data_IF_459550419083
#
_entry.id   IF_459550419083
#
_cell.length_a   1.000
_cell.length_b   1.000
_cell.length_c   1.000
_cell.angle_alpha   90.00
_cell.angle_beta   90.00
_cell.angle_gamma   90.00
#
_symmetry.space_group_name_H-M   'P 1'
#
loop_
_entity.id
_entity.type
_entity.pdbx_description
1 polymer ?
#
# COMPACT_ATOMS: atom_id res chain seq x y z
N UNK A 1 -23.95 27.99 -28.93
CA UNK A 1 -22.70 26.85 -28.97
C UNK A 1 -23.02 26.84 -27.26
N UNK A 2 -23.80 26.13 -26.63
CA UNK A 2 -23.41 25.54 -25.25
C UNK A 2 -23.39 24.48 -24.65
N UNK A 3 -21.68 24.03 -24.50
CA UNK A 3 -21.36 23.16 -24.12
C UNK A 3 -22.23 22.61 -22.94
N UNK A 4 -22.24 20.76 -23.25
CA UNK A 4 -22.53 19.99 -22.18
C UNK A 4 -22.41 19.76 -20.91
N UNK A 5 -22.60 20.44 -19.50
CA UNK A 5 -22.00 20.03 -18.32
C UNK A 5 -21.66 18.12 -18.07
N UNK A 6 -20.47 18.74 -18.24
CA UNK A 6 -19.77 16.93 -17.72
C UNK A 6 -20.87 16.22 -16.75
N UNK A 7 -21.33 15.57 -16.80
CA UNK A 7 -22.43 14.59 -15.97
C UNK A 7 -21.50 13.74 -15.06
N UNK A 8 -20.77 13.84 -13.57
CA UNK A 8 -20.19 13.99 -12.85
C UNK A 8 -20.74 13.10 -12.31
N UNK A 9 -20.49 11.51 -12.53
CA UNK A 9 -20.53 10.19 -12.09
C UNK A 9 -21.13 10.80 -10.46
N UNK A 10 -22.50 10.04 -10.12
CA UNK A 10 -23.15 10.24 -9.16
C UNK A 10 -22.36 9.11 -8.34
N UNK A 11 -22.15 9.01 -6.70
CA UNK A 11 -21.70 8.21 -5.38
C UNK A 11 -22.90 7.54 -5.67
N UNK A 12 -22.51 6.26 -5.77
CA UNK A 12 -23.61 4.57 -5.19
C UNK A 12 -22.96 4.54 -4.18
N UNK A 13 -24.15 4.06 -3.52
CA UNK A 13 -23.85 3.27 -1.77
C UNK A 13 -24.16 2.10 -1.93
N UNK A 14 -23.96 1.39 -1.10
CA UNK A 14 -24.79 0.14 -0.84
C UNK A 14 -25.81 0.27 0.04
N UNK A 15 -26.91 -0.80 -0.04
CA UNK A 15 -27.68 -0.54 1.37
C UNK A 15 -27.55 -0.81 1.98
N UNK A 16 -27.74 0.12 3.59
CA UNK A 16 -26.95 0.22 4.75
C UNK A 16 -27.73 -1.69 5.29
N UNK A 17 -28.73 -1.92 5.34
CA UNK A 17 -29.14 -3.49 6.06
C UNK A 17 -28.42 -4.57 5.47
N UNK A 18 -27.90 -4.51 3.70
CA UNK A 18 -27.52 -5.24 3.33
C UNK A 18 -26.38 -5.22 3.68
N UNK A 19 -25.56 -4.38 3.78
CA UNK A 19 -23.75 -3.84 4.11
C UNK A 19 -23.66 -4.54 5.75
N UNK A 20 -25.02 -4.09 6.63
CA UNK A 20 -24.69 -4.50 7.77
C UNK A 20 -24.65 -6.32 7.91
N UNK A 21 -25.55 -6.75 7.06
CA UNK A 21 -25.80 -8.47 7.21
C UNK A 21 -24.70 -8.68 6.38
N UNK A 22 -23.78 -8.27 5.88
CA UNK A 22 -22.86 -8.62 4.77
C UNK A 22 -21.24 -8.66 5.51
N UNK A 23 -21.62 -7.40 6.35
CA UNK A 23 -20.17 -7.35 7.36
C UNK A 23 -20.03 -8.10 8.77
N UNK A 24 -21.39 -8.47 8.94
CA UNK A 24 -21.20 -9.52 10.35
C UNK A 24 -20.76 -11.14 9.68
N UNK A 25 -21.43 -11.55 8.61
CA UNK A 25 -20.55 -12.71 7.69
C UNK A 25 -18.87 -12.61 7.39
N UNK A 26 -18.34 -11.37 7.32
CA UNK A 26 -17.28 -10.89 6.80
C UNK A 26 -16.56 -11.38 7.70
N UNK A 27 -15.28 -12.72 7.26
CA UNK A 27 -14.01 -13.33 7.93
C UNK A 27 -13.30 -12.02 8.20
N UNK A 28 -12.31 -12.18 9.15
CA UNK A 28 -11.48 -11.22 9.37
C UNK A 28 -10.69 -11.18 8.81
N UNK A 29 -10.08 -9.83 7.97
CA UNK A 29 -9.16 -9.23 6.98
C UNK A 29 -10.00 -9.24 5.62
N UNK A 30 -11.24 -9.51 5.53
CA UNK A 30 -11.84 -9.57 4.09
C UNK A 30 -12.48 -8.02 3.86
N UNK A 31 -13.26 -7.81 3.02
CA UNK A 31 -13.22 -6.41 2.79
C UNK A 31 -14.65 -6.00 1.72
N UNK A 32 -15.19 -5.67 2.21
CA UNK A 32 -16.38 -5.41 1.44
C UNK A 32 -16.57 -3.97 0.74
N UNK A 33 -17.48 -3.99 -0.49
CA UNK A 33 -17.29 -2.48 -0.60
C UNK A 33 -18.48 -1.62 -0.52
N UNK A 34 -18.47 -0.60 -0.02
CA UNK A 34 -19.76 0.27 0.46
C UNK A 34 -20.37 1.27 -0.37
N UNK A 35 -19.28 2.29 -0.76
CA UNK A 35 -19.69 2.94 -2.00
C UNK A 35 -18.24 3.01 -3.15
N UNK A 36 -19.13 3.42 -4.48
CA UNK A 36 -18.77 3.46 -5.60
C UNK A 36 -18.89 5.12 -6.11
N UNK A 37 -17.75 5.90 -7.05
CA UNK A 37 -18.06 6.72 -7.29
C UNK A 37 -16.69 7.86 -7.42
N UNK A 38 -17.28 9.47 -7.84
CA UNK A 38 -15.68 10.28 -7.39
C UNK A 38 -15.11 10.19 -5.98
N UNK A 39 -13.65 10.64 -6.63
CA UNK A 39 -12.67 10.73 -5.11
C UNK A 39 -13.42 11.45 -3.93
N UNK A 40 -14.42 12.37 -3.87
CA UNK A 40 -15.09 12.34 -3.03
C UNK A 40 -16.57 12.38 -3.13
N UNK A 41 -16.93 10.91 -1.98
CA UNK A 41 -18.68 10.60 -2.37
C UNK A 41 -19.31 12.09 -1.87
N UNK A 42 -18.90 13.22 -1.97
CA UNK A 42 -19.91 14.24 -1.40
C UNK A 42 -19.99 14.75 -0.16
N UNK A 43 -20.52 15.90 0.07
CA UNK A 43 -21.13 16.30 1.30
C UNK A 43 -22.03 15.65 2.25
N UNK A 44 -22.98 15.02 0.79
CA UNK A 44 -24.00 13.96 1.07
C UNK A 44 -24.43 13.15 2.69
N UNK A 45 -25.04 13.56 3.51
CA UNK A 45 -25.72 12.83 4.40
C UNK A 45 -26.39 11.08 4.48
N UNK A 46 -25.77 10.09 4.52
CA UNK A 46 -26.29 8.70 3.82
C UNK A 46 -25.83 8.25 4.99
N UNK A 47 -26.98 7.22 5.10
CA UNK A 47 -27.08 6.43 6.12
C UNK A 47 -26.12 5.31 6.13
N UNK A 48 -25.37 4.61 4.63
CA UNK A 48 -24.55 3.41 4.85
C UNK A 48 -23.47 3.96 4.89
N UNK A 49 -22.96 5.39 4.89
CA UNK A 49 -21.92 5.91 5.64
C UNK A 49 -21.99 6.07 6.82
N UNK A 50 -22.71 6.62 8.10
CA UNK A 50 -22.91 6.72 9.13
C UNK A 50 -23.25 5.44 9.98
N UNK A 51 -23.42 4.13 8.88
CA UNK A 51 -23.14 3.00 9.64
C UNK A 51 -21.61 3.03 9.73
N UNK A 52 -20.90 2.76 8.17
CA UNK A 52 -19.31 2.52 8.60
C UNK A 52 -18.71 3.32 9.64
N UNK A 53 -19.03 5.24 9.75
CA UNK A 53 -18.33 5.40 10.57
C UNK A 53 -18.59 4.98 12.02
N UNK A 54 -19.40 4.34 12.30
CA UNK A 54 -19.67 4.05 13.53
C UNK A 54 -19.08 2.57 13.48
N UNK A 55 -18.72 1.80 12.74
CA UNK A 55 -17.84 0.76 12.72
C UNK A 55 -16.58 1.15 13.38
N UNK A 56 -16.03 2.22 12.47
CA UNK A 56 -14.66 3.02 12.79
C UNK A 56 -14.11 3.18 13.54
N UNK A 57 -15.50 4.26 14.53
CA UNK A 57 -15.48 4.59 16.03
C UNK A 57 -15.51 3.48 16.65
N UNK A 58 -16.66 2.50 16.74
CA UNK A 58 -16.35 0.67 17.55
C UNK A 58 -14.63 -0.02 17.37
N UNK A 59 -13.97 0.38 16.39
CA UNK A 59 -13.09 0.08 16.03
C UNK A 59 -13.37 -1.45 15.64
N UNK A 60 -14.19 -1.99 15.19
CA UNK A 60 -14.93 -3.26 14.15
C UNK A 60 -14.17 -3.05 12.99
N UNK A 61 -14.07 -2.21 12.32
CA UNK A 61 -13.37 -1.98 11.30
C UNK A 61 -12.70 -0.60 10.84
N UNK A 62 -11.74 -1.34 9.22
CA UNK A 62 -10.98 0.27 8.97
C UNK A 62 -11.82 0.34 7.60
N UNK A 63 -11.31 1.35 6.63
CA UNK A 63 -11.89 2.09 6.07
C UNK A 63 -10.70 2.56 4.77
N UNK A 64 -10.54 1.95 3.41
CA UNK A 64 -9.70 2.27 2.38
C UNK A 64 -10.18 2.65 1.10
N UNK A 65 -9.92 3.28 -0.05
CA UNK A 65 -10.12 3.36 -1.36
C UNK A 65 -9.29 3.44 -2.08
N UNK A 66 -9.95 3.30 -3.60
CA UNK A 66 -9.04 2.69 -4.06
C UNK A 66 -9.62 3.08 -5.87
N UNK A 67 -8.44 2.70 -6.80
CA UNK A 67 -9.28 3.41 -8.15
C UNK A 67 -9.84 1.71 -8.72
N UNK A 68 -10.95 1.86 -9.38
CA UNK A 68 -11.55 0.65 -9.94
C UNK A 68 -11.11 0.56 -11.27
N UNK A 69 -10.61 -0.99 -10.74
CA UNK A 69 -9.60 -0.84 -12.26
C UNK A 69 -10.67 -1.10 -13.41
N UNK A 70 -9.58 -0.87 -14.61
CA UNK A 70 -10.62 -0.24 -16.15
C UNK A 70 -11.02 1.08 -16.00
N UNK A 71 -11.48 1.53 -14.60
CA UNK A 71 -11.93 3.11 -14.97
C UNK A 71 -11.29 3.82 -14.14
N UNK A 72 -10.50 4.93 -14.31
CA UNK A 72 -9.20 5.72 -14.04
C UNK A 72 -10.48 6.84 -13.19
N UNK A 73 -11.53 7.18 -13.44
CA UNK A 73 -12.48 8.53 -12.87
C UNK A 73 -13.47 7.81 -11.61
N UNK A 74 -13.72 6.42 -11.15
CA UNK A 74 -14.24 5.97 -10.09
C UNK A 74 -13.53 4.92 -9.27
N UNK A 75 -14.04 5.28 -8.20
CA UNK A 75 -12.87 5.34 -6.43
C UNK A 75 -14.09 3.83 -6.08
N UNK A 76 -13.71 3.12 -5.53
CA UNK A 76 -14.35 1.85 -4.78
C UNK A 76 -13.89 2.39 -3.28
N UNK A 77 -14.82 2.50 -2.28
CA UNK A 77 -14.80 2.84 -1.24
C UNK A 77 -15.16 1.11 -0.61
N UNK A 78 -13.75 0.74 0.28
CA UNK A 78 -13.93 -0.64 1.54
C UNK A 78 -14.04 -0.24 2.54
N UNK A 79 -14.95 -1.31 2.80
CA UNK A 79 -14.71 -1.56 4.61
C UNK A 79 -14.35 -2.71 4.85
N UNK A 80 -13.00 -2.90 5.59
CA UNK A 80 -12.49 -4.20 6.18
C UNK A 80 -12.58 -4.26 7.82
N UNK A 81 -13.35 -5.59 7.92
CA UNK A 81 -13.66 -6.25 9.52
C UNK A 81 -11.87 -6.54 9.85
N UNK A 82 -11.88 -5.76 11.13
CA UNK A 82 -10.91 -6.13 12.12
C UNK A 82 -11.05 -7.51 12.97
N UNK A 83 -10.25 -8.20 13.22
CA UNK A 83 -10.28 -8.88 14.26
C UNK A 83 -10.43 -8.59 15.90
N UNK A 84 -11.21 -9.04 16.61
CA UNK A 84 -10.83 -8.78 18.25
C UNK A 84 -9.41 -9.11 18.44
N UNK A 85 -8.45 -8.33 18.41
CA UNK A 85 -7.40 -9.05 19.28
C UNK A 85 -6.32 -7.49 19.03
N UNK A 86 -5.04 -7.85 20.02
CA UNK A 86 -4.31 -6.53 20.04
C UNK A 86 -3.65 -5.76 18.59
N UNK A 87 -4.15 -4.11 18.84
CA UNK A 87 -4.49 -3.57 17.30
C UNK A 87 -2.80 -4.12 16.64
N UNK A 88 -2.93 -4.65 15.74
CA UNK A 88 -2.17 -4.60 14.49
C UNK A 88 -2.16 -3.94 13.79
N UNK A 89 -1.93 -2.24 14.48
CA UNK A 89 -2.45 -1.17 13.39
C UNK A 89 -1.72 -1.27 11.95
N UNK A 90 -2.62 -2.15 10.95
CA UNK A 90 -2.12 -1.25 9.61
C UNK A 90 -2.27 0.49 9.62
N UNK A 91 -1.25 0.88 10.21
CA UNK A 91 -1.11 2.63 10.06
C UNK A 91 -1.04 3.08 8.81
N UNK A 92 -2.24 3.29 8.49
CA UNK A 92 -2.50 4.37 7.36
C UNK A 92 -2.98 5.64 8.52
N UNK A 93 -1.96 6.31 8.93
CA UNK A 93 -2.32 6.90 9.63
C UNK A 93 -2.18 8.46 8.85
N UNK A 94 -3.63 9.24 8.62
CA UNK A 94 -3.24 10.22 8.04
C UNK A 94 -2.90 11.43 8.84
N UNK A 95 -1.42 11.91 9.74
CA UNK A 95 -1.29 13.01 9.90
C UNK A 95 0.23 13.43 9.21
N UNK A 96 -0.07 14.67 8.72
CA UNK A 96 1.75 14.95 8.25
C UNK A 96 2.62 14.59 8.21
N UNK A 97 2.75 13.41 9.10
CA UNK A 97 4.49 13.18 9.54
C UNK A 97 4.74 11.70 8.36
N UNK A 98 3.79 11.20 7.96
CA UNK A 98 3.50 9.84 7.27
C UNK A 98 4.27 9.77 5.87
N UNK A 99 4.41 11.27 5.05
CA UNK A 99 5.38 11.44 4.10
C UNK A 99 6.30 11.56 4.03
N UNK A 100 7.11 11.91 5.02
CA UNK A 100 8.83 12.41 5.90
C UNK A 100 8.93 11.02 5.94
N UNK A 101 8.41 9.72 6.55
CA UNK A 101 9.02 8.93 7.12
C UNK A 101 9.09 7.78 5.97
N UNK A 102 7.97 7.94 5.36
CA UNK A 102 8.24 7.29 4.02
C UNK A 102 9.17 7.47 3.06
N UNK A 103 9.58 8.54 2.44
CA UNK A 103 10.84 9.60 1.83
C UNK A 103 12.40 8.92 2.44
N UNK A 104 12.37 8.99 4.16
CA UNK A 104 12.93 8.59 4.96
C UNK A 104 13.86 7.08 5.17
N UNK A 105 12.39 5.96 5.38
CA UNK A 105 12.24 4.66 5.22
C UNK A 105 13.06 4.24 3.68
N UNK A 106 12.84 5.18 2.47
CA UNK A 106 12.82 4.78 1.00
C UNK A 106 14.90 5.39 0.98
N UNK A 107 14.84 6.34 1.57
CA UNK A 107 16.54 6.60 1.22
C UNK A 107 17.32 6.01 2.33
N UNK A 108 16.99 5.02 3.43
CA UNK A 108 17.31 4.46 4.04
C UNK A 108 17.70 2.99 3.54
N UNK A 109 16.46 2.10 2.62
CA UNK A 109 16.75 1.56 2.09
C UNK A 109 17.92 1.66 1.02
N UNK A 110 17.53 2.66 0.35
CA UNK A 110 18.62 2.82 -1.15
C UNK A 110 20.16 3.09 -0.27
N UNK A 111 20.29 3.79 0.73
CA UNK A 111 21.55 3.76 1.38
C UNK A 111 22.26 2.08 2.00
N UNK A 112 21.15 1.33 2.45
CA UNK A 112 21.92 0.44 3.24
C UNK A 112 22.03 -0.87 1.10
N UNK A 113 21.32 -0.70 0.59
CA UNK A 113 21.66 -1.52 -0.65
C UNK A 113 22.81 -0.87 -1.47
N UNK A 114 22.79 0.18 -1.42
CA UNK A 114 24.09 1.55 -2.15
C UNK A 114 25.33 0.67 -1.25
N UNK A 115 25.40 0.83 -0.20
CA UNK A 115 26.71 0.32 0.96
C UNK A 115 26.99 -1.13 0.68
N UNK A 116 25.86 -2.26 0.33
CA UNK A 116 25.90 -3.74 0.17
C UNK A 116 26.42 -3.44 -1.11
N UNK A 117 26.34 -3.10 -2.47
CA UNK A 117 26.67 -2.56 -3.82
C UNK A 117 28.47 -2.32 -3.36
N UNK A 118 28.90 -1.17 -2.74
CA UNK A 118 30.25 -0.62 -2.67
C UNK A 118 30.87 -1.85 -1.74
N UNK A 119 30.88 -2.40 -1.09
CA UNK A 119 31.28 -3.60 -0.50
C UNK A 119 30.94 -5.15 -1.68
N UNK A 120 30.71 -4.71 -2.51
CA UNK A 120 30.69 -6.06 -3.26
C UNK A 120 29.62 -7.30 -2.59
N UNK A 121 28.92 -6.68 -1.32
CA UNK A 121 28.16 -7.86 -0.39
C UNK A 121 27.08 -8.21 -1.78
N UNK A 122 26.47 -9.52 -1.17
CA UNK A 122 24.61 -10.03 -1.78
C UNK A 122 23.86 -9.22 -1.27
N UNK A 123 22.82 -8.93 -2.19
CA UNK A 123 21.93 -8.03 -1.97
C UNK A 123 21.48 -8.85 -0.59
N UNK A 124 20.82 -8.45 0.41
CA UNK A 124 20.03 -8.78 1.55
C UNK A 124 18.79 -9.12 1.24
N UNK A 125 18.01 -9.64 1.92
CA UNK A 125 16.72 -10.77 1.81
C UNK A 125 15.48 -9.37 2.20
N UNK A 126 14.19 -9.10 1.57
CA UNK A 126 13.11 -8.76 2.57
C UNK A 126 13.67 -8.11 3.91
N UNK A 127 13.62 -9.64 4.16
CA UNK A 127 13.52 -9.79 6.16
C UNK A 127 14.61 -9.32 6.12
N UNK A 128 15.84 -9.33 5.93
CA UNK A 128 17.27 -8.67 6.14
C UNK A 128 17.28 -7.40 6.43
N UNK A 129 16.54 -6.39 4.86
CA UNK A 129 16.03 -5.39 5.22
C UNK A 129 15.26 -4.52 6.08
N UNK A 130 14.08 -5.51 6.55
CA UNK A 130 13.62 -5.08 7.41
C UNK A 130 13.34 -5.33 8.66
N UNK A 131 14.29 -5.81 9.05
CA UNK A 131 15.53 -6.37 10.31
C UNK A 131 16.54 -5.02 10.36
N UNK A 132 17.29 -4.87 9.48
CA UNK A 132 18.55 -4.15 9.67
C UNK A 132 17.83 -2.75 9.49
N UNK A 133 16.87 -2.31 9.07
CA UNK A 133 16.04 -0.66 9.51
C UNK A 133 14.98 -0.54 10.51
N UNK A 134 14.81 -1.92 11.08
CA UNK A 134 13.62 -1.69 11.84
C UNK A 134 12.40 -1.38 11.10
N UNK A 135 11.73 -2.29 9.91
CA UNK A 135 10.69 -1.77 9.42
C UNK A 135 9.81 -2.85 10.18
N UNK A 136 8.82 -2.31 9.85
CA UNK A 136 7.03 -3.10 10.65
C UNK A 136 7.33 -4.33 9.93
N UNK A 137 7.20 -4.59 8.65
CA UNK A 137 6.98 -5.84 8.08
C UNK A 137 8.12 -6.22 6.92
N UNK A 138 8.43 -7.16 6.31
CA UNK A 138 9.49 -7.66 5.03
C UNK A 138 8.28 -7.46 4.15
N UNK A 139 6.98 -7.19 4.22
CA UNK A 139 6.34 -6.54 3.15
C UNK A 139 6.48 -5.15 2.75
N UNK A 140 6.45 -4.20 3.83
CA UNK A 140 7.05 -2.61 3.52
C UNK A 140 8.74 -2.60 3.15
N UNK A 141 9.73 -3.80 3.20
CA UNK A 141 10.67 -3.85 2.28
C UNK A 141 10.67 -3.62 1.16
N UNK A 142 9.78 -4.75 0.51
CA UNK A 142 9.62 -5.44 -0.27
C UNK A 142 8.57 -3.96 -1.32
N UNK A 143 7.86 -3.49 -0.76
CA UNK A 143 7.11 -2.28 -1.54
C UNK A 143 8.19 -0.90 -1.90
N UNK A 144 9.29 -0.99 -0.68
CA UNK A 144 10.27 0.13 -0.96
C UNK A 144 11.84 -0.21 -1.86
N UNK A 145 11.24 -1.23 -2.19
CA UNK A 145 12.51 -1.92 -2.81
C UNK A 145 11.75 -1.88 -4.41
N UNK A 146 10.45 -2.06 -4.63
CA UNK A 146 9.76 -2.29 -5.57
C UNK A 146 9.39 -0.36 -6.38
N UNK A 147 9.40 0.65 -5.20
CA UNK A 147 8.90 1.55 -5.61
C UNK A 147 10.61 2.83 -6.18
N UNK A 148 11.82 2.02 -5.43
CA UNK A 148 13.05 2.30 -5.82
C UNK A 148 13.21 2.29 -7.08
N UNK A 149 12.31 1.05 -7.79
CA UNK A 149 12.88 0.64 -8.91
C UNK A 149 12.03 1.15 -9.88
N UNK A 150 10.74 1.34 -9.06
CA UNK A 150 9.76 2.26 -9.93
C UNK A 150 10.45 3.67 -10.51
N UNK A 151 11.07 4.08 -9.52
CA UNK A 151 11.54 5.95 -9.75
C UNK A 151 12.80 5.26 -10.27
N UNK A 152 12.93 4.87 -10.71
CA UNK A 152 14.56 4.32 -10.92
C UNK A 152 15.63 4.80 -10.66
N UNK A 153 15.58 4.13 -9.32
CA UNK A 153 17.17 4.37 -8.43
C UNK A 153 17.72 3.35 -8.42
N UNK A 154 17.25 2.47 -8.53
CA UNK A 154 17.48 1.00 -8.47
C UNK A 154 17.04 0.26 -9.84
N UNK A 155 18.08 -0.53 -10.18
CA UNK A 155 17.37 -1.68 -11.42
C UNK A 155 17.90 -3.35 -11.08
N UNK A 156 16.71 -4.04 -11.09
CA UNK A 156 16.72 -5.38 -10.65
C UNK A 156 16.66 -5.41 -12.14
N UNK A 157 18.38 -6.48 -12.01
CA UNK A 157 19.39 -7.33 -13.27
C UNK A 157 18.29 -8.86 -13.41
N UNK A 158 19.11 -9.23 -12.16
CA UNK A 158 18.00 -10.83 -11.94
C UNK A 158 17.03 -10.99 -10.75
N UNK A 159 15.87 -11.36 -11.32
CA UNK A 159 14.78 -11.28 -10.66
C UNK A 159 14.57 -12.65 -9.81
N UNK A 160 15.42 -12.94 -9.05
CA UNK A 160 15.34 -14.03 -8.68
C UNK A 160 14.01 -14.67 -8.07
N UNK A 161 13.78 -15.18 -9.21
CA UNK A 161 12.40 -16.53 -9.20
C UNK A 161 12.98 -17.85 -8.12
N UNK A 162 14.32 -18.23 -7.87
CA UNK A 162 14.93 -18.81 -7.42
C UNK A 162 16.53 -18.73 -6.66
N UNK A 163 16.76 -17.73 -6.81
CA UNK A 163 18.04 -17.14 -6.73
C UNK A 163 18.76 -15.83 -5.43
N UNK A 164 19.61 -15.40 -5.70
CA UNK A 164 19.60 -13.70 -5.58
C UNK A 164 19.50 -13.33 -5.91
N UNK A 165 18.81 -11.78 -5.29
CA UNK A 165 18.60 -10.94 -6.18
C UNK A 165 20.19 -10.46 -6.20
N UNK A 166 20.10 -9.38 -8.04
CA UNK A 166 21.34 -8.45 -8.10
C UNK A 166 20.48 -7.34 -8.21
N UNK A 167 21.11 -6.17 -7.59
CA UNK A 167 20.38 -4.60 -8.12
C UNK A 167 21.63 -3.67 -8.07
N UNK A 168 21.12 -2.93 -8.92
CA UNK A 168 22.33 -2.08 -9.71
C UNK A 168 21.77 -0.67 -9.09
N UNK A 169 22.40 0.13 -8.60
CA UNK A 169 22.00 1.70 -7.85
C UNK A 169 22.69 2.29 -9.02
N UNK A 170 21.80 2.97 -10.11
CA UNK A 170 21.27 3.78 -11.05
C UNK A 170 22.31 4.90 -10.91
N UNK A 171 22.13 5.83 -9.64
CA UNK A 171 23.72 6.89 -9.76
C UNK A 171 24.93 6.62 -9.92
N UNK A 172 25.62 5.20 -9.27
CA UNK A 172 26.93 4.82 -9.54
C UNK A 172 26.91 4.14 -10.15
N UNK A 173 25.86 3.08 -11.00
CA UNK A 173 26.35 1.77 -11.56
C UNK A 173 26.47 0.82 -11.08
N UNK A 174 26.75 1.18 -9.41
CA UNK A 174 27.69 -0.16 -8.42
C UNK A 174 26.89 -1.59 -8.47
N UNK A 175 27.17 -2.68 -8.08
CA UNK A 175 26.28 -3.63 -8.33
C UNK A 175 26.20 -4.52 -6.97
N UNK A 176 25.53 -5.41 -6.45
CA UNK A 176 25.38 -5.92 -5.40
C UNK A 176 26.11 -7.35 -6.13
N UNK A 177 26.87 -7.86 -5.52
CA UNK A 177 27.52 -9.40 -5.62
C UNK A 177 26.52 -10.75 -5.79
N UNK A 178 26.41 -11.25 -7.29
CA UNK A 178 25.53 -12.63 -7.39
C UNK A 178 26.28 -13.31 -6.89
N UNK A 179 25.22 -14.24 -6.64
CA UNK A 179 26.10 -16.16 -5.21
C UNK A 179 26.94 -16.82 -6.63
N UNK A 180 27.15 -16.02 -7.81
CA UNK A 180 28.36 -16.99 -8.48
C UNK A 180 29.16 -16.54 -8.52
N UNK A 181 30.20 -16.19 -7.26
CA UNK A 181 31.05 -16.32 -7.03
C UNK A 181 32.03 -16.41 -5.95
N UNK A 182 31.87 -17.47 -5.46
CA UNK A 182 32.91 -17.93 -4.41
C UNK A 182 32.91 -19.60 -3.93
N UNK A 183 33.68 -20.01 -5.06
CA UNK A 183 33.86 -21.39 -5.64
C UNK A 183 32.80 -22.33 -5.68
#
# INVERSE_FOLDING_TARGET
MGEPVVSGTLPQFADPAQLAAAFERLAPGASLVWATGPSSLGTARNATRALVDTWIAEKRATCAHGREPGQSDRWLFRVYRTEPGPFRRNGISATGKAGRDKREDQNRVLGLLADCARRGTECPTNEAIAEALDLPTPWRARYLVQRLEAEGEIRLIEPARFGPRVIEIASSGLRTASVETAR
#
